data_IF_369895103026
#
_entry.id   IF_369895103026
#
_cell.length_a   1.000
_cell.length_b   1.000
_cell.length_c   1.000
_cell.angle_alpha   90.00
_cell.angle_beta   90.00
_cell.angle_gamma   90.00
#
_symmetry.space_group_name_H-M   'P 1'
#
loop_
_entity.id
_entity.type
_entity.pdbx_description
1 polymer ?
#
# COMPACT_ATOMS: atom_id res chain seq x y z
N UNK A 1 -39.01 -0.82 -3.00
CA UNK A 1 -38.15 -2.43 -2.71
C UNK A 1 -37.09 -2.10 -3.14
N UNK A 2 -35.98 -1.31 -2.15
CA UNK A 2 -34.60 -0.99 -2.18
C UNK A 2 -34.33 -1.95 -2.02
N UNK A 3 -33.68 -2.82 -3.07
CA UNK A 3 -32.06 -3.88 -3.09
C UNK A 3 -31.05 -2.97 -2.13
N UNK A 4 -30.83 -3.31 -0.89
CA UNK A 4 -29.84 -2.44 -0.57
C UNK A 4 -28.32 -3.27 -1.47
N UNK A 5 -27.63 -2.87 -2.39
CA UNK A 5 -26.52 -3.53 -3.23
C UNK A 5 -25.49 -3.48 -2.03
N UNK A 6 -25.35 -4.77 -1.63
CA UNK A 6 -24.02 -5.10 -1.22
C UNK A 6 -22.70 -4.60 -1.24
N UNK A 7 -22.18 -2.89 -1.48
CA UNK A 7 -21.45 -2.32 -1.88
C UNK A 7 -20.36 -2.67 -1.11
N UNK A 8 -18.99 -3.81 -2.26
CA UNK A 8 -18.49 -4.88 -1.21
C UNK A 8 -17.16 -4.10 -1.25
N UNK A 9 -16.54 -3.79 0.28
CA UNK A 9 -15.39 -3.12 -0.11
C UNK A 9 -13.50 -4.11 -0.25
N UNK A 10 -12.88 -3.61 -0.63
CA UNK A 10 -11.59 -4.02 -0.82
C UNK A 10 -10.59 -3.70 0.57
N UNK A 11 -9.58 -4.60 0.62
CA UNK A 11 -8.60 -4.01 2.02
C UNK A 11 -7.63 -3.76 1.51
N UNK A 12 -7.52 -2.71 1.59
CA UNK A 12 -5.49 -1.92 1.84
C UNK A 12 -5.02 -2.79 2.46
N UNK A 13 -4.40 -3.31 1.42
CA UNK A 13 -2.86 -4.58 2.18
C UNK A 13 -1.86 -3.79 2.13
N UNK A 14 -0.22 -3.94 2.94
CA UNK A 14 1.05 -4.39 2.94
C UNK A 14 1.39 -4.81 1.56
N UNK A 15 1.57 -4.11 0.39
CA UNK A 15 2.15 -4.90 -1.07
C UNK A 15 3.05 -5.78 -0.69
N UNK A 16 3.06 -7.01 -1.66
CA UNK A 16 4.29 -7.63 -1.76
C UNK A 16 5.01 -6.96 -3.42
N UNK A 17 6.02 -6.29 -2.73
CA UNK A 17 6.76 -5.90 -3.90
C UNK A 17 7.94 -6.44 -4.50
N UNK A 18 8.42 -7.66 -4.00
CA UNK A 18 9.07 -9.07 -4.35
C UNK A 18 8.73 -9.88 -3.86
N UNK A 19 9.55 -11.39 -4.55
CA UNK A 19 8.81 -12.73 -3.69
C UNK A 19 8.99 -13.03 -2.18
N UNK A 20 10.89 -12.07 -1.98
CA UNK A 20 11.26 -12.06 -0.98
C UNK A 20 11.17 -11.54 0.27
N UNK A 21 10.21 -10.45 -0.44
CA UNK A 21 9.64 -9.15 0.41
C UNK A 21 8.84 -9.58 1.80
N UNK A 22 9.26 -9.30 2.87
CA UNK A 22 8.70 -9.90 4.35
C UNK A 22 7.97 -8.61 5.03
N UNK A 23 8.77 -7.55 5.04
CA UNK A 23 7.54 -6.43 5.57
C UNK A 23 8.10 -5.29 5.13
N UNK A 24 7.70 -3.72 5.36
CA UNK A 24 7.80 -2.72 5.38
C UNK A 24 6.87 -1.86 6.28
N UNK A 25 7.59 -0.88 6.37
CA UNK A 25 6.73 0.21 7.83
C UNK A 25 6.19 1.15 6.70
N UNK A 26 5.19 1.59 7.10
CA UNK A 26 4.75 3.01 6.51
C UNK A 26 5.45 4.76 6.75
N UNK A 27 5.99 5.37 6.23
CA UNK A 27 6.79 6.64 6.48
C UNK A 27 5.67 7.90 6.12
N UNK A 28 5.29 7.51 4.98
CA UNK A 28 4.50 8.84 5.15
C UNK A 28 3.31 7.81 4.39
N UNK A 29 1.75 9.28 4.63
CA UNK A 29 0.48 8.84 4.51
C UNK A 29 0.59 9.63 2.93
N UNK A 30 0.05 9.74 2.57
CA UNK A 30 -0.22 10.65 0.91
C UNK A 30 -1.97 11.07 0.71
N UNK A 31 -2.48 10.22 1.25
CA UNK A 31 -3.81 10.38 1.76
C UNK A 31 -4.40 10.15 2.88
N UNK A 32 -5.49 10.83 3.54
CA UNK A 32 -6.52 10.52 4.42
C UNK A 32 -7.92 9.77 4.41
N UNK A 33 -8.45 9.47 5.46
CA UNK A 33 -10.35 8.70 5.51
C UNK A 33 -11.12 9.48 4.41
N UNK A 34 -11.88 9.11 4.00
CA UNK A 34 -13.04 10.02 2.83
C UNK A 34 -12.18 11.04 1.64
N UNK A 35 -10.71 10.54 1.57
CA UNK A 35 -10.57 10.94 0.15
C UNK A 35 -10.60 9.50 -1.00
N UNK A 36 -11.05 10.03 -2.15
CA UNK A 36 -11.48 9.61 -3.33
C UNK A 36 -9.77 9.50 -4.52
N UNK A 37 -9.52 8.13 -4.60
CA UNK A 37 -8.08 8.09 -5.08
C UNK A 37 -8.95 7.48 -6.53
N UNK A 38 -7.57 7.91 -7.84
CA UNK A 38 -8.08 7.26 -9.08
C UNK A 38 -6.67 6.44 -9.35
N UNK A 39 -6.71 5.84 -10.65
CA UNK A 39 -5.10 5.35 -11.14
C UNK A 39 -3.94 6.47 -11.01
N UNK A 40 -3.15 5.57 -10.67
CA UNK A 40 -1.61 6.00 -10.12
C UNK A 40 -1.58 7.41 -9.01
N UNK A 41 -2.58 7.84 -8.38
CA UNK A 41 -2.70 8.09 -6.87
C UNK A 41 -1.49 7.86 -6.23
N UNK A 42 -0.41 8.31 -5.50
CA UNK A 42 0.20 7.77 -4.76
C UNK A 42 -0.79 7.62 -3.25
N UNK A 43 -0.55 6.28 -2.34
CA UNK A 43 -1.78 6.18 -1.04
C UNK A 43 -0.46 6.24 -0.18
N UNK A 44 0.77 5.55 -0.58
CA UNK A 44 1.63 6.18 1.25
C UNK A 44 2.76 5.28 0.22
N UNK A 45 3.56 6.24 1.12
CA UNK A 45 5.31 5.68 1.16
C UNK A 45 5.84 4.80 2.11
N UNK A 46 6.46 3.60 1.71
CA UNK A 46 7.05 2.65 2.44
C UNK A 46 8.41 2.40 2.44
N UNK A 47 8.98 2.16 3.75
CA UNK A 47 10.27 1.62 3.85
C UNK A 47 10.66 0.50 3.80
N UNK A 48 11.31 -0.79 3.36
CA UNK A 48 11.11 -2.06 2.62
C UNK A 48 12.18 -2.91 3.48
N UNK A 49 11.59 -3.83 3.89
CA UNK A 49 13.14 -4.81 4.88
C UNK A 49 14.31 -4.81 3.31
N UNK A 50 15.60 -5.31 4.05
CA UNK A 50 16.33 -5.44 3.19
C UNK A 50 16.29 -6.71 1.95
N UNK A 51 15.33 -7.67 2.42
CA UNK A 51 14.97 -8.93 1.64
C UNK A 51 14.44 -8.85 0.53
N UNK A 52 13.45 -7.71 0.03
CA UNK A 52 13.21 -6.75 -0.79
C UNK A 52 13.86 -6.51 -2.38
N UNK A 53 15.17 -6.49 -1.85
CA UNK A 53 16.32 -6.89 -2.81
C UNK A 53 16.97 -7.83 -2.63
N UNK A 54 17.26 -8.33 -3.95
CA UNK A 54 18.05 -10.00 -3.96
C UNK A 54 19.49 -9.43 -3.64
N UNK A 55 20.35 -10.20 -2.34
CA UNK A 55 21.50 -9.82 -2.08
C UNK A 55 22.79 -9.37 -2.88
N UNK A 56 22.90 -10.25 -4.34
CA UNK A 56 23.39 -9.87 -5.39
C UNK A 56 23.39 -8.35 -5.79
N UNK A 57 22.15 -7.90 -5.65
CA UNK A 57 21.72 -6.86 -6.67
C UNK A 57 21.78 -5.31 -5.41
N UNK A 58 22.14 -5.85 -3.59
CA UNK A 58 22.53 -4.78 -2.98
C UNK A 58 23.57 -4.41 -2.87
N UNK A 59 23.64 -2.30 -2.75
CA UNK A 59 24.95 -1.61 -2.66
C UNK A 59 25.55 -2.20 -1.37
N UNK A 60 24.58 -2.25 0.11
CA UNK A 60 25.08 -2.65 1.30
C UNK A 60 24.00 -3.70 1.64
N UNK A 61 24.83 -4.83 2.73
CA UNK A 61 24.15 -5.71 3.42
C UNK A 61 22.59 -5.64 3.72
N UNK A 62 22.33 -4.23 4.59
CA UNK A 62 21.29 -3.52 5.13
C UNK A 62 20.15 -2.53 4.52
N UNK A 63 20.54 -2.74 2.77
CA UNK A 63 20.30 -1.40 2.29
C UNK A 63 18.46 -1.94 2.59
N UNK A 64 17.82 -0.56 2.73
CA UNK A 64 16.47 -0.29 2.84
C UNK A 64 16.13 0.70 2.18
N UNK A 65 15.41 -0.03 0.85
CA UNK A 65 14.62 1.24 0.06
C UNK A 65 13.01 1.86 0.54
N UNK A 66 13.19 2.91 -0.22
CA UNK A 66 12.04 3.74 -0.17
C UNK A 66 11.17 3.59 -1.38
N UNK A 67 10.18 2.80 -1.36
CA UNK A 67 9.03 2.69 -2.40
C UNK A 67 7.64 3.77 -2.21
N UNK A 68 7.19 4.26 -3.30
CA UNK A 68 6.08 5.20 -3.51
C UNK A 68 5.33 3.81 -3.77
N UNK A 69 3.76 3.74 -3.22
CA UNK A 69 2.72 2.64 -3.59
C UNK A 69 1.72 3.67 -4.11
N UNK A 70 1.13 3.21 -5.38
CA UNK A 70 0.07 3.77 -6.02
C UNK A 70 -0.75 2.86 -5.71
N UNK A 71 -2.50 3.53 -5.71
CA UNK A 71 -3.36 2.79 -6.75
C UNK A 71 -3.53 2.41 -8.17
N UNK A 72 -3.79 1.44 -9.03
CA UNK A 72 -4.11 1.18 -10.41
C UNK A 72 -5.81 0.98 -10.38
N UNK A 73 -6.85 1.30 -9.45
CA UNK A 73 -8.41 1.43 -8.92
C UNK A 73 -8.25 3.02 -8.73
N UNK A 74 -10.11 3.09 -9.18
CA UNK A 74 -10.64 4.67 -8.75
C UNK A 74 -11.28 3.75 -6.79
N UNK A 75 -11.56 4.24 -6.30
CA UNK A 75 -11.95 4.36 -5.25
C UNK A 75 -12.14 5.18 -3.98
N UNK A 76 -13.15 5.38 -3.12
CA UNK A 76 -12.72 6.05 -2.08
C UNK A 76 -12.03 5.58 -0.39
N UNK A 77 -11.02 6.00 -0.15
CA UNK A 77 -10.72 5.38 1.19
C UNK A 77 -11.70 5.59 2.82
N UNK A 78 -12.10 4.34 2.37
CA UNK A 78 -13.20 4.27 3.80
C UNK A 78 -12.24 4.45 5.57
N UNK A 79 -11.24 3.75 4.97
CA UNK A 79 -10.57 2.83 6.64
C UNK A 79 -9.08 3.14 5.63
N UNK A 80 -8.12 3.91 7.46
CA UNK A 80 -7.02 3.78 7.23
C UNK A 80 -6.44 3.44 8.27
N UNK A 81 -5.42 2.80 8.72
CA UNK A 81 -5.18 1.90 10.20
C UNK A 81 -3.46 3.43 10.45
N UNK A 82 -3.60 4.43 10.68
CA UNK A 82 -3.06 5.66 10.87
C UNK A 82 -1.76 5.36 12.11
N UNK A 83 -2.47 4.38 12.96
CA UNK A 83 -1.78 3.85 13.98
C UNK A 83 -0.20 2.95 13.84
N UNK A 84 -0.41 2.21 12.87
CA UNK A 84 0.87 1.49 11.92
C UNK A 84 1.60 2.43 10.91
N UNK A 85 1.49 3.67 11.24
CA UNK A 85 2.16 4.72 10.74
C UNK A 85 3.93 4.63 11.49
N UNK A 86 5.32 4.30 10.96
CA UNK A 86 6.31 4.48 11.49
C UNK A 86 6.34 2.39 11.77
N UNK A 87 5.44 2.15 12.22
CA UNK A 87 5.48 0.21 12.27
C UNK A 87 6.37 -0.27 11.22
N UNK A 88 6.89 -1.28 11.57
CA UNK A 88 7.40 -2.41 10.73
C UNK A 88 6.00 -3.38 11.21
N UNK A 89 5.29 -3.98 9.42
CA UNK A 89 4.00 -4.96 9.63
C UNK A 89 4.55 -5.72 8.41
N UNK A 90 3.96 -7.04 8.29
CA UNK A 90 4.33 -8.01 7.54
C UNK A 90 3.67 -7.81 6.46
N UNK A 91 4.17 -8.08 4.80
CA UNK A 91 2.97 -7.90 4.47
C UNK A 91 2.13 -9.54 4.33
N UNK A 92 1.06 -8.28 3.42
CA UNK A 92 -0.39 -9.30 3.57
C UNK A 92 -1.24 -8.21 4.72
N UNK A 93 -0.78 -7.35 5.77
CA UNK A 93 -1.09 -6.85 6.85
C UNK A 93 -1.99 -5.91 6.15
N UNK A 94 -3.05 -5.77 6.67
CA UNK A 94 -4.57 -5.14 6.74
C UNK A 94 -4.19 -3.78 7.22
N UNK A 95 -4.02 -2.53 6.24
CA UNK A 95 -3.69 -1.31 6.65
C UNK A 95 -4.97 -0.54 6.19
N UNK A 96 -6.75 -0.96 5.89
CA UNK A 96 -7.67 -0.25 5.34
C UNK A 96 -8.75 -0.95 4.80
N UNK A 97 -9.39 -0.19 3.90
CA UNK A 97 -10.80 -0.42 3.22
C UNK A 97 -10.86 0.24 1.93
N UNK A 98 -11.02 -0.07 1.22
CA UNK A 98 -11.71 1.11 -0.01
C UNK A 98 -12.68 0.55 -0.78
N UNK A 99 -13.64 1.74 -1.04
CA UNK A 99 -14.68 1.42 -1.35
C UNK A 99 -14.95 1.75 -2.91
N UNK A 100 -14.79 1.18 -4.20
CA UNK A 100 -14.81 0.98 -5.41
C UNK A 100 -16.19 1.09 -6.20
N UNK A 101 -17.12 0.95 -5.12
CA UNK A 101 -18.70 0.94 -5.56
C UNK A 101 -19.08 -0.14 -6.68
N UNK A 102 -17.91 -1.01 -6.97
CA UNK A 102 -18.06 -2.35 -7.14
C UNK A 102 -18.63 -3.88 -6.60
N UNK A 103 -20.01 -4.46 -7.21
CA UNK A 103 -20.62 -5.35 -6.01
C UNK A 103 -19.87 -6.85 -6.63
N UNK A 104 -18.42 -6.62 -7.04
CA UNK A 104 -17.18 -7.58 -7.38
C UNK A 104 -16.09 -7.65 -6.79
N UNK A 105 -15.98 -8.82 -5.61
CA UNK A 105 -14.93 -9.45 -4.71
C UNK A 105 -13.60 -9.47 -5.63
N UNK A 106 -12.88 -8.63 -4.71
CA UNK A 106 -11.58 -8.47 -5.91
C UNK A 106 -10.41 -8.10 -4.70
N UNK A 107 -8.73 -8.23 -5.31
CA UNK A 107 -7.95 -7.78 -4.79
C UNK A 107 -7.66 -6.50 -5.09
N UNK A 108 -7.27 -5.76 -4.45
CA UNK A 108 -6.78 -3.79 -4.75
C UNK A 108 -5.15 -4.05 -5.62
N UNK A 109 -5.39 -3.85 -6.45
CA UNK A 109 -4.41 -3.71 -7.46
C UNK A 109 -3.15 -2.58 -7.03
N UNK A 110 -2.17 -2.60 -6.71
CA UNK A 110 -0.79 -1.84 -6.49
C UNK A 110 -0.04 -1.81 -7.46
N UNK A 111 0.81 -0.64 -7.62
CA UNK A 111 2.06 -0.62 -8.14
C UNK A 111 2.78 0.28 -6.93
N UNK A 112 4.26 -0.11 -7.11
CA UNK A 112 5.29 1.34 -6.51
C UNK A 112 6.80 1.02 -7.47
N UNK A 113 7.38 2.19 -7.11
CA UNK A 113 8.40 2.49 -7.20
C UNK A 113 9.60 3.03 -6.59
N UNK A 114 10.79 2.78 -6.84
CA UNK A 114 11.68 3.00 -5.58
C UNK A 114 11.99 5.14 -5.93
N UNK A 115 11.96 5.51 -4.75
CA UNK A 115 11.53 6.56 -4.67
C UNK A 115 13.55 6.80 -3.91
N UNK A 116 14.67 7.67 -5.01
CA UNK A 116 15.54 8.40 -4.35
C UNK A 116 15.49 9.59 -3.66
N UNK A 117 14.06 9.84 -3.21
CA UNK A 117 13.69 11.31 -1.91
C UNK A 117 14.63 11.19 -0.76
N UNK A 118 15.89 11.47 -1.03
CA UNK A 118 16.64 12.19 0.29
C UNK A 118 15.91 12.95 1.02
N UNK A 119 14.53 12.89 0.93
CA UNK A 119 13.96 13.67 1.94
C UNK A 119 14.50 13.68 3.38
N UNK A 120 15.70 14.39 4.13
CA UNK A 120 15.94 14.04 4.78
C UNK A 120 15.27 13.42 6.15
#
# INVERSE_FOLDING_TARGET
MFQTIARMSKNITMPRLSPTHTQARIIRLEVSNGDHVVEYDPVFTVECSADLVTPAFRNFPDQKLKMIVETQEEGTITKLETKLLGQWVEVGTNLGVIDDGDPVDGEWMWQAYSTNSNDE
#
